data_IF_428344488232
#
_entry.id   IF_428344488232
#
_cell.length_a   1.000
_cell.length_b   1.000
_cell.length_c   1.000
_cell.angle_alpha   90.00
_cell.angle_beta   90.00
_cell.angle_gamma   90.00
#
_symmetry.space_group_name_H-M   'P 1'
#
loop_
_entity.id
_entity.type
_entity.pdbx_description
1 polymer ?
#
# COMPACT_ATOMS: atom_id res chain seq x y z
N UNK A 1 -24.17 -3.16 15.93
CA UNK A 1 -23.84 -3.67 14.29
C UNK A 1 -23.24 -5.10 14.08
N UNK A 2 -23.71 -6.00 13.40
CA UNK A 2 -23.32 -7.14 13.33
C UNK A 2 -22.21 -7.01 12.68
N UNK A 3 -20.28 -7.64 13.34
CA UNK A 3 -19.30 -7.60 13.24
C UNK A 3 -19.13 -8.38 11.83
N UNK A 4 -18.31 -7.97 10.74
CA UNK A 4 -18.67 -8.51 9.43
C UNK A 4 -18.01 -9.86 9.87
N UNK A 5 -17.71 -10.96 9.75
CA UNK A 5 -16.93 -12.22 9.36
C UNK A 5 -16.18 -12.25 8.52
N UNK A 6 -14.70 -11.94 8.94
CA UNK A 6 -13.47 -11.82 7.01
C UNK A 6 -13.31 -13.24 6.85
N UNK A 7 -13.25 -13.33 5.82
CA UNK A 7 -12.96 -14.78 4.77
C UNK A 7 -11.54 -14.52 5.28
N UNK A 8 -10.67 -16.15 5.43
CA UNK A 8 -9.24 -16.32 5.52
C UNK A 8 -8.52 -15.30 4.26
N UNK A 9 -9.32 -15.57 3.43
CA UNK A 9 -8.24 -14.95 1.96
C UNK A 9 -8.03 -13.21 2.66
N UNK A 10 -9.09 -12.88 2.73
CA UNK A 10 -9.31 -11.18 2.87
C UNK A 10 -8.71 -11.03 4.64
N UNK A 11 -8.47 -11.93 5.43
CA UNK A 11 -7.62 -11.34 6.74
C UNK A 11 -6.14 -11.46 6.28
N UNK A 12 -5.64 -13.00 5.43
CA UNK A 12 -4.01 -12.63 4.72
C UNK A 12 -3.81 -11.62 3.94
N UNK A 13 -4.56 -11.40 3.24
CA UNK A 13 -4.37 -10.28 2.18
C UNK A 13 -3.74 -8.76 2.78
N UNK A 14 -4.64 -8.00 3.83
CA UNK A 14 -5.37 -7.50 4.49
C UNK A 14 -3.59 -7.06 5.67
N UNK A 15 -3.41 -8.42 6.30
CA UNK A 15 -2.04 -8.43 6.89
C UNK A 15 -1.22 -8.12 6.01
N UNK A 16 -1.15 -8.74 4.97
CA UNK A 16 0.52 -8.55 3.85
C UNK A 16 0.13 -6.88 4.03
N UNK A 17 -1.17 -6.58 3.07
CA UNK A 17 -0.82 -4.67 3.07
C UNK A 17 -0.19 -4.09 4.17
N UNK A 18 -0.63 -4.41 5.58
CA UNK A 18 -0.07 -3.99 6.52
C UNK A 18 1.83 -3.91 6.66
N UNK A 19 2.25 -5.23 6.13
CA UNK A 19 3.51 -5.71 6.39
C UNK A 19 4.44 -4.68 5.36
N UNK A 20 3.80 -4.53 3.67
CA UNK A 20 3.97 -3.87 2.78
C UNK A 20 3.68 -1.91 2.94
N UNK A 21 3.09 -1.63 4.01
CA UNK A 21 2.28 -0.39 3.89
C UNK A 21 3.74 0.63 3.85
N UNK A 22 4.54 0.55 4.03
CA UNK A 22 5.96 1.24 3.47
C UNK A 22 6.32 1.20 1.85
N UNK A 23 6.45 0.10 1.52
CA UNK A 23 6.53 0.21 0.18
C UNK A 23 5.32 0.38 -0.52
N UNK A 24 4.34 0.25 -0.23
CA UNK A 24 3.03 0.59 -1.23
C UNK A 24 3.31 2.31 -1.03
N UNK A 25 3.79 3.02 0.34
CA UNK A 25 3.71 4.59 -0.08
C UNK A 25 4.88 5.19 -0.92
N UNK A 26 5.97 3.83 -1.20
CA UNK A 26 7.14 4.47 -2.18
C UNK A 26 6.18 4.45 -3.93
N UNK A 27 5.52 3.07 -3.60
CA UNK A 27 4.96 2.62 -4.74
C UNK A 27 3.77 4.05 -5.42
N UNK A 28 2.84 4.27 -4.58
CA UNK A 28 1.79 5.44 -4.67
C UNK A 28 3.08 6.57 -4.99
N UNK A 29 3.80 7.12 -4.23
CA UNK A 29 5.01 8.21 -4.62
C UNK A 29 5.58 8.05 -5.88
N UNK A 30 5.79 7.10 -6.04
CA UNK A 30 6.44 6.76 -7.79
C UNK A 30 5.51 6.90 -8.87
N UNK A 31 4.27 6.21 -8.38
CA UNK A 31 2.86 6.40 -9.48
C UNK A 31 2.58 7.57 -9.49
N UNK A 32 2.75 8.61 -8.73
CA UNK A 32 2.42 10.17 -8.38
C UNK A 32 3.38 11.03 -9.41
N UNK A 33 4.52 10.31 -9.61
CA UNK A 33 5.87 10.96 -10.08
C UNK A 33 5.52 10.74 -11.62
N UNK A 34 5.59 9.62 -12.10
CA UNK A 34 5.27 9.38 -13.39
C UNK A 34 4.12 9.99 -14.09
N UNK A 35 3.08 10.13 -13.10
CA UNK A 35 1.61 10.73 -13.76
C UNK A 35 2.21 12.51 -13.94
N UNK A 36 3.04 12.87 -12.90
CA UNK A 36 3.39 14.45 -13.21
C UNK A 36 4.26 14.44 -14.25
N UNK A 37 5.39 13.66 -14.96
CA UNK A 37 6.42 13.49 -15.36
C UNK A 37 6.50 12.28 -16.28
N UNK A 38 5.41 12.34 -17.03
CA UNK A 38 4.82 11.42 -18.02
C UNK A 38 6.01 11.22 -19.41
N UNK A 39 6.68 11.86 -19.22
CA UNK A 39 8.12 11.97 -19.88
C UNK A 39 8.87 13.17 -19.59
N UNK A 40 10.15 13.19 -19.16
CA UNK A 40 11.09 13.82 -19.90
C UNK A 40 11.50 13.87 -21.24
N UNK A 41 10.77 14.13 -22.40
CA UNK A 41 11.33 14.23 -23.35
C UNK A 41 12.41 14.94 -22.90
N UNK A 42 14.15 14.30 -22.69
CA UNK A 42 15.24 15.18 -22.75
C UNK A 42 15.23 15.62 -23.84
N UNK A 43 15.13 16.81 -23.75
CA UNK A 43 15.55 17.83 -25.17
C UNK A 43 16.75 17.98 -25.92
N UNK A 44 17.36 16.67 -25.00
CA UNK A 44 18.17 17.03 -25.28
C UNK A 44 19.45 15.18 -26.00
N UNK A 45 18.48 14.37 -25.70
CA UNK A 45 18.13 13.14 -26.29
C UNK A 45 19.28 13.19 -27.82
N UNK A 46 20.87 12.75 -27.74
CA UNK A 46 21.47 12.83 -28.96
C UNK A 46 20.48 11.40 -30.19
N UNK A 47 19.78 10.72 -29.90
CA UNK A 47 18.87 9.99 -30.76
C UNK A 47 17.97 10.30 -31.47
N UNK A 48 17.34 11.83 -30.97
CA UNK A 48 16.86 12.23 -31.30
C UNK A 48 17.30 13.30 -32.37
N UNK A 49 17.09 12.75 -33.60
CA UNK A 49 17.45 13.32 -34.88
C UNK A 49 16.64 14.34 -35.32
N UNK A 50 16.60 15.56 -35.39
CA UNK A 50 16.18 16.50 -35.80
C UNK A 50 16.44 16.87 -36.93
N UNK A 51 16.46 15.84 -38.43
CA UNK A 51 16.40 16.10 -39.55
C UNK A 51 14.85 15.89 -40.06
N UNK A 52 14.79 16.54 -41.06
CA UNK A 52 13.64 17.20 -41.97
C UNK A 52 12.53 15.82 -42.23
N UNK A 53 12.73 14.99 -41.89
CA UNK A 53 12.12 13.34 -41.93
C UNK A 53 12.07 12.68 -41.01
N UNK A 54 12.07 13.26 -39.98
CA UNK A 54 11.21 12.93 -38.29
C UNK A 54 9.77 12.80 -38.57
N UNK A 55 9.69 11.31 -39.14
CA UNK A 55 8.95 10.41 -39.50
C UNK A 55 8.13 10.46 -37.59
N UNK A 56 7.53 11.01 -37.31
CA UNK A 56 6.85 11.31 -35.57
C UNK A 56 6.08 10.01 -36.03
N UNK A 57 6.43 8.93 -35.55
CA UNK A 57 5.05 7.85 -35.51
C UNK A 57 4.57 7.94 -34.98
N UNK A 58 2.77 8.30 -35.19
CA UNK A 58 1.73 8.53 -34.36
C UNK A 58 1.27 7.69 -33.14
N UNK A 59 2.52 8.50 -31.95
CA UNK A 59 2.00 7.38 -30.73
C UNK A 59 0.63 7.09 -30.40
N UNK A 60 0.40 6.35 -30.14
CA UNK A 60 -1.03 5.37 -30.66
C UNK A 60 -1.51 6.51 -29.17
N UNK A 61 -2.43 7.07 -29.54
CA UNK A 61 -3.08 7.83 -28.58
C UNK A 61 -4.12 7.00 -27.73
N UNK A 62 -4.41 6.35 -28.01
CA UNK A 62 -5.48 4.68 -27.55
C UNK A 62 -4.52 4.32 -26.12
N UNK A 63 -3.62 4.09 -27.29
CA UNK A 63 -2.15 3.32 -25.85
C UNK A 63 -1.40 3.99 -24.33
N UNK A 64 -1.58 5.76 -24.93
CA UNK A 64 -1.19 6.27 -23.86
C UNK A 64 -2.42 6.57 -22.73
N UNK A 65 -3.40 6.94 -23.47
CA UNK A 65 -4.68 7.06 -22.38
C UNK A 65 -5.07 5.77 -21.73
N UNK A 66 -4.92 4.42 -22.48
CA UNK A 66 -4.93 3.23 -21.29
C UNK A 66 -4.06 3.59 -20.69
N UNK A 67 -2.99 3.24 -20.04
CA UNK A 67 -1.98 3.57 -19.63
C UNK A 67 -1.93 4.29 -18.36
N UNK A 68 -2.65 5.70 -18.57
CA UNK A 68 -2.85 6.54 -17.77
C UNK A 68 -4.49 6.47 -16.99
N UNK A 69 -5.20 5.64 -17.78
CA UNK A 69 -6.13 5.15 -16.95
C UNK A 69 -6.29 3.74 -16.00
N UNK A 70 -5.07 3.19 -16.52
CA UNK A 70 -4.80 2.06 -15.52
C UNK A 70 -4.04 2.53 -14.36
N UNK A 71 -2.80 3.43 -14.44
CA UNK A 71 -2.06 3.68 -13.59
C UNK A 71 -3.07 4.34 -12.68
N UNK A 72 -3.73 5.39 -13.01
CA UNK A 72 -4.82 6.04 -12.22
C UNK A 72 -5.77 5.21 -11.11
N UNK A 73 -6.52 3.76 -11.59
CA UNK A 73 -7.19 3.42 -10.90
C UNK A 73 -6.15 2.14 -9.93
N UNK A 74 -5.28 1.97 -10.14
CA UNK A 74 -4.32 1.47 -9.61
C UNK A 74 -3.79 2.48 -8.15
N UNK A 75 -3.81 3.47 -8.31
CA UNK A 75 -3.07 4.47 -7.37
C UNK A 75 -4.42 5.45 -6.73
N UNK A 76 -5.74 4.92 -7.34
CA UNK A 76 -6.83 5.33 -6.41
C UNK A 76 -6.74 3.77 -5.41
N UNK A 77 -6.71 2.70 -5.71
CA UNK A 77 -6.37 1.31 -4.87
C UNK A 77 -5.41 1.72 -4.00
N UNK A 78 -4.71 1.91 -4.36
CA UNK A 78 -3.27 2.03 -3.06
C UNK A 78 -3.43 3.16 -2.34
N UNK A 79 -4.22 4.31 -2.69
CA UNK A 79 -4.33 5.46 -1.26
C UNK A 79 -5.76 4.82 -0.68
N UNK A 80 -7.04 3.94 -1.08
CA UNK A 80 -8.06 3.67 -0.45
C UNK A 80 -6.91 2.81 0.66
N UNK A 81 -6.08 1.89 0.33
CA UNK A 81 -5.49 1.18 1.00
C UNK A 81 -4.95 1.86 2.72
N UNK A 82 -4.21 2.25 2.17
CA UNK A 82 -3.29 3.70 2.78
C UNK A 82 -3.84 4.48 4.03
N UNK A 83 -5.01 5.06 3.72
CA UNK A 83 -5.95 6.04 4.07
C UNK A 83 -7.03 4.88 5.34
N UNK A 84 -7.44 3.53 4.77
CA UNK A 84 -7.62 2.57 5.87
C UNK A 84 -6.94 2.33 6.89
N UNK A 85 -5.12 1.66 6.42
CA UNK A 85 -4.40 1.40 7.21
C UNK A 85 -4.18 2.51 8.29
N UNK A 86 -4.20 4.29 8.21
CA UNK A 86 -4.06 5.39 8.89
C UNK A 86 -4.95 5.23 9.42
N UNK A 87 -6.08 5.71 9.10
CA UNK A 87 -7.47 5.77 9.90
C UNK A 87 -7.67 4.83 10.90
N UNK A 88 -7.21 3.78 10.89
CA UNK A 88 -7.15 2.24 11.85
C UNK A 88 -6.20 2.70 12.83
N UNK A 89 -4.75 2.80 11.93
CA UNK A 89 -3.76 2.90 13.57
C UNK A 89 -3.84 4.70 14.30
N UNK A 90 -4.69 5.81 13.41
CA UNK A 90 -4.46 6.68 14.43
C UNK A 90 -5.91 6.56 15.24
N UNK A 91 -6.56 5.68 15.38
CA UNK A 91 -7.57 5.58 16.48
C UNK A 91 -6.84 4.45 17.47
N UNK A 92 -5.90 3.89 17.19
CA UNK A 92 -5.44 2.63 18.19
C UNK A 92 -4.70 3.50 19.35
N UNK A 93 -5.38 2.74 20.46
CA UNK A 93 -4.15 2.79 21.50
C UNK A 93 -2.93 2.24 21.30
N UNK A 94 -1.88 3.21 22.54
CA UNK A 94 -0.68 3.59 22.44
C UNK A 94 0.14 1.72 22.27
N UNK A 95 -0.76 1.04 23.22
CA UNK A 95 0.27 -0.14 23.28
C UNK A 95 -0.40 -1.13 22.13
N UNK A 96 -1.45 -0.84 20.84
CA UNK A 96 -1.89 -1.65 19.73
C UNK A 96 -0.66 -0.83 18.72
N UNK A 97 -0.66 0.38 18.96
CA UNK A 97 0.47 1.16 17.83
C UNK A 97 2.39 0.39 18.06
N UNK A 98 2.82 0.27 19.30
CA UNK A 98 3.55 -0.42 19.50
C UNK A 98 3.84 -2.16 19.18
N UNK A 99 2.57 -2.66 18.88
CA UNK A 99 2.79 -4.18 18.43
C UNK A 99 2.46 -4.08 16.64
N UNK A 100 1.90 -2.88 15.81
CA UNK A 100 2.00 -2.71 15.19
C UNK A 100 3.32 -2.19 14.60
N UNK A 101 4.37 -1.17 15.34
CA UNK A 101 5.89 -1.12 15.00
C UNK A 101 6.23 -2.04 14.93
N UNK A 102 6.63 -3.03 16.09
CA UNK A 102 7.40 -3.87 16.36
C UNK A 102 7.05 -4.93 15.34
N UNK A 103 5.83 -5.36 14.97
CA UNK A 103 5.38 -6.45 13.86
C UNK A 103 5.37 -6.54 12.84
N UNK A 104 4.90 -5.17 12.24
CA UNK A 104 4.41 -5.13 10.61
C UNK A 104 5.80 -4.13 9.86
N UNK A 105 5.81 -2.90 10.62
CA UNK A 105 7.14 -1.69 10.29
C UNK A 105 8.27 -2.15 10.71
N UNK A 106 8.62 -3.04 11.99
CA UNK A 106 10.14 -3.73 11.73
C UNK A 106 10.76 -4.27 11.42
N UNK A 107 12.16 -4.36 11.21
CA UNK A 107 12.60 -5.00 10.22
C UNK A 107 13.65 -6.33 11.04
N UNK A 108 12.73 -6.82 11.74
CA UNK A 108 13.17 -7.81 12.67
C UNK A 108 11.76 -8.93 12.53
N UNK A 109 11.76 -10.13 12.06
CA UNK A 109 11.11 -11.59 12.21
C UNK A 109 11.17 -12.19 12.69
N UNK A 110 10.22 -11.32 14.68
CA UNK A 110 10.00 -11.77 15.71
C UNK A 110 8.87 -12.82 15.51
N UNK A 111 9.20 -13.80 16.50
CA UNK A 111 7.91 -14.63 17.13
C UNK A 111 7.08 -13.80 17.96
N UNK A 112 6.02 -14.17 17.87
CA UNK A 112 5.07 -13.88 18.79
C UNK A 112 5.21 -13.87 20.10
N UNK A 113 5.89 -15.14 20.68
CA UNK A 113 6.39 -15.00 21.84
C UNK A 113 7.52 -13.92 22.52
N UNK A 114 8.02 -13.46 21.21
CA UNK A 114 9.11 -12.32 21.31
C UNK A 114 8.44 -11.10 21.15
N UNK A 115 7.68 -10.75 20.31
CA UNK A 115 6.49 -9.58 20.40
C UNK A 115 6.29 -9.57 21.40
N UNK A 116 5.35 -10.47 22.77
CA UNK A 116 4.27 -10.82 24.06
C UNK A 116 5.25 -9.91 24.85
N UNK A 117 7.02 -10.53 24.96
CA UNK A 117 7.80 -10.16 25.73
C UNK A 117 8.42 -8.70 25.78
N UNK A 118 8.22 -8.40 24.41
CA UNK A 118 8.69 -6.32 24.15
C UNK A 118 7.82 -5.80 24.74
N UNK A 119 6.75 -6.32 24.90
CA UNK A 119 5.73 -5.33 24.62
C UNK A 119 4.54 -5.61 26.30
N UNK A 120 5.54 -6.53 26.73
CA UNK A 120 4.80 -7.11 28.10
C UNK A 120 3.44 -7.77 28.52
N UNK A 121 2.90 -8.13 27.35
CA UNK A 121 2.09 -8.97 27.30
C UNK A 121 2.03 -10.15 27.03
N UNK A 122 0.82 -10.75 27.09
CA UNK A 122 0.29 -12.25 27.35
C UNK A 122 0.75 -12.64 25.28
N UNK A 123 0.91 -13.53 25.10
CA UNK A 123 0.92 -14.32 23.43
C UNK A 123 -0.38 -13.76 23.09
N UNK A 124 -1.57 -14.78 23.83
CA UNK A 124 -2.87 -14.62 23.20
C UNK A 124 -3.25 -13.42 23.36
N UNK A 125 -3.22 -12.43 24.29
CA UNK A 125 -3.48 -11.01 24.03
C UNK A 125 -2.76 -10.19 22.91
N UNK A 126 -1.37 -10.38 22.45
CA UNK A 126 -1.17 -10.10 21.35
C UNK A 126 -1.66 -10.30 20.06
N UNK A 127 -2.17 -11.56 20.08
CA UNK A 127 -2.62 -11.96 18.77
C UNK A 127 -4.44 -11.86 18.56
N UNK A 128 -4.82 -11.34 19.94
CA UNK A 128 -6.23 -10.85 19.83
C UNK A 128 -5.90 -9.13 19.40
N UNK A 129 -5.31 -8.69 19.69
CA UNK A 129 -5.02 -7.07 19.34
C UNK A 129 -4.92 -6.92 17.59
N UNK A 130 -3.70 -8.08 17.21
CA UNK A 130 -3.51 -8.46 15.52
C UNK A 130 -4.99 -8.29 15.20
N UNK A 131 -5.89 -9.65 15.97
CA UNK A 131 -6.85 -9.95 15.19
C UNK A 131 -7.98 -8.50 14.93
N UNK A 132 -7.94 -7.75 16.03
CA UNK A 132 -8.54 -6.61 16.37
C UNK A 132 -8.40 -6.11 15.34
N UNK A 133 -7.23 -5.10 15.17
CA UNK A 133 -6.72 -4.15 13.77
C UNK A 133 -6.70 -4.87 12.69
N UNK A 134 -6.94 -6.08 11.98
CA UNK A 134 -6.88 -6.28 11.16
C UNK A 134 -8.57 -6.64 10.50
N UNK A 135 -9.62 -6.81 11.63
CA UNK A 135 -10.74 -6.66 11.31
C UNK A 135 -11.50 -5.70 11.04
N UNK A 136 -10.66 -4.50 12.11
CA UNK A 136 -10.94 -2.87 12.05
C UNK A 136 -10.76 -2.66 10.48
N UNK A 137 -9.50 -3.01 9.99
CA UNK A 137 -8.91 -2.44 8.17
C UNK A 137 -10.06 -3.22 7.37
N UNK A 138 -10.55 -4.56 7.30
CA UNK A 138 -11.38 -4.84 6.92
C UNK A 138 -12.49 -4.88 6.89
N UNK A 139 -13.13 -4.07 8.00
CA UNK A 139 -14.59 -3.83 7.82
C UNK A 139 -14.68 -2.11 7.44
N UNK A 140 -13.54 -1.64 7.43
CA UNK A 140 -13.58 0.09 6.73
C UNK A 140 -13.20 -0.17 5.50
N UNK A 141 -12.27 -1.04 4.91
CA UNK A 141 -12.23 -1.77 3.54
C UNK A 141 -13.09 -2.04 2.57
N UNK A 142 -14.80 -2.69 3.56
CA UNK A 142 -15.46 -3.51 3.16
C UNK A 142 -15.10 -4.95 2.01
N UNK A 143 -13.90 -5.49 2.80
CA UNK A 143 -13.30 -6.60 1.94
C UNK A 143 -14.22 -7.73 2.55
N UNK A 144 -15.00 -8.82 1.84
CA UNK A 144 -15.90 -9.53 2.43
C UNK A 144 -14.57 -11.57 1.37
#
# INVERSE_FOLDING_TARGET
MQAIKPTKLAFKKVEAEWYDYHHTLKEIAKLREEIMNPFDEDPDDPTIVKGANSVRMPGDPTRRMATRLTTSKQLTYLNEIVDAIENVYNALPDDYKKLVRVRYWGNKNLNWNAIANELHVNRTTALRWRDEIIQATIELLGWR
#
